data_IF_216280756790
#
_entry.id   IF_216280756790
#
_cell.length_a   1.000
_cell.length_b   1.000
_cell.length_c   1.000
_cell.angle_alpha   90.00
_cell.angle_beta   90.00
_cell.angle_gamma   90.00
#
_symmetry.space_group_name_H-M   'P 1'
#
loop_
_entity.id
_entity.type
_entity.pdbx_description
1 polymer ?
#
# COMPACT_ATOMS: atom_id res chain seq x y z
N UNK A 1 49.27 40.63 26.03
CA UNK A 1 50.63 40.02 25.50
C UNK A 1 50.58 38.53 25.89
N UNK A 2 49.82 37.93 25.16
CA UNK A 2 49.27 36.36 25.26
C UNK A 2 49.99 35.32 23.94
N UNK A 3 50.71 34.11 24.17
CA UNK A 3 51.25 33.85 23.26
C UNK A 3 50.36 32.87 22.47
N UNK A 4 50.91 32.63 21.08
CA UNK A 4 50.23 32.06 20.13
C UNK A 4 50.88 30.87 19.90
N UNK A 5 50.41 29.46 19.97
CA UNK A 5 50.74 28.51 20.18
C UNK A 5 50.82 27.26 18.65
N UNK A 6 51.62 27.71 18.22
CA UNK A 6 52.09 26.78 17.39
C UNK A 6 51.66 25.47 16.84
N UNK A 7 51.01 24.75 15.61
CA UNK A 7 50.26 23.42 15.69
C UNK A 7 51.60 22.76 14.18
N UNK A 8 52.37 21.74 15.00
CA UNK A 8 53.34 21.34 14.36
C UNK A 8 52.39 20.36 13.45
N UNK A 9 52.44 20.50 12.24
CA UNK A 9 52.38 19.55 10.87
C UNK A 9 53.60 18.53 10.99
N UNK A 10 53.23 17.26 10.75
CA UNK A 10 53.85 16.04 10.85
C UNK A 10 53.91 15.95 9.05
N UNK A 11 55.07 15.53 7.85
CA UNK A 11 55.22 15.21 6.74
C UNK A 11 54.99 13.55 6.83
N UNK A 12 54.14 13.31 5.58
CA UNK A 12 54.68 12.39 4.88
C UNK A 12 54.19 11.26 5.03
N UNK A 13 52.94 10.25 4.42
CA UNK A 13 53.65 8.46 4.40
C UNK A 13 53.16 8.98 2.67
N UNK A 14 53.64 8.08 1.57
CA UNK A 14 53.27 8.22 0.02
C UNK A 14 52.20 6.42 0.03
N UNK A 15 50.95 6.60 -0.29
CA UNK A 15 50.18 5.54 -0.65
C UNK A 15 50.61 5.19 -2.06
N UNK A 16 51.65 3.74 -2.32
CA UNK A 16 51.29 3.63 -3.03
C UNK A 16 50.55 2.58 -3.75
N UNK A 17 49.75 3.06 -5.45
CA UNK A 17 48.96 1.97 -6.39
C UNK A 17 49.87 0.73 -6.46
N UNK A 18 48.86 0.27 -6.80
CA UNK A 18 48.93 -1.01 -7.44
C UNK A 18 47.98 -1.44 -8.69
N UNK A 19 49.09 -1.14 -9.74
CA UNK A 19 48.44 -1.65 -11.03
C UNK A 19 48.81 -2.80 -11.16
N UNK A 20 47.56 -3.96 -11.58
CA UNK A 20 47.41 -4.39 -12.46
C UNK A 20 46.24 -5.59 -12.28
N UNK A 21 45.63 -5.97 -13.42
CA UNK A 21 44.61 -6.76 -14.22
C UNK A 21 45.15 -8.53 -14.11
N UNK A 22 44.23 -9.17 -14.27
CA UNK A 22 43.81 -10.15 -15.20
C UNK A 22 42.44 -10.88 -14.68
N UNK A 23 41.85 -11.31 -15.61
CA UNK A 23 40.61 -12.46 -15.87
C UNK A 23 39.12 -12.25 -15.56
N UNK A 24 38.32 -11.79 -16.54
CA UNK A 24 37.79 -12.48 -17.80
C UNK A 24 36.75 -13.70 -17.30
N UNK A 25 35.70 -13.30 -16.79
CA UNK A 25 34.79 -14.01 -16.99
C UNK A 25 33.26 -13.98 -17.17
N UNK A 26 33.17 -14.47 -18.94
CA UNK A 26 32.21 -14.41 -19.75
C UNK A 26 30.90 -14.63 -19.03
N UNK A 27 29.77 -13.76 -18.88
CA UNK A 27 28.20 -13.78 -18.64
C UNK A 27 27.96 -13.59 -20.22
N UNK A 28 27.25 -14.67 -20.60
CA UNK A 28 26.87 -14.94 -21.78
C UNK A 28 25.29 -14.19 -21.46
N UNK A 29 25.59 -13.07 -22.34
CA UNK A 29 24.36 -12.11 -22.60
C UNK A 29 23.65 -12.41 -23.68
N UNK A 30 21.82 -13.31 -24.01
CA UNK A 30 21.09 -13.48 -24.92
C UNK A 30 21.17 -12.33 -25.51
N UNK A 31 21.73 -11.73 -26.52
CA UNK A 31 21.34 -11.15 -27.61
C UNK A 31 19.88 -11.16 -28.14
N UNK A 32 18.93 -10.65 -28.36
CA UNK A 32 17.92 -10.92 -29.01
C UNK A 32 18.10 -10.31 -30.31
N UNK A 33 18.13 -10.91 -31.01
CA UNK A 33 18.62 -10.06 -32.59
C UNK A 33 17.49 -9.77 -33.05
N UNK A 34 17.00 -8.36 -33.12
CA UNK A 34 16.36 -8.19 -33.94
C UNK A 34 15.96 -8.61 -35.39
N UNK A 35 15.12 -9.15 -35.88
CA UNK A 35 15.18 -9.26 -37.06
C UNK A 35 14.46 -7.99 -38.16
N UNK A 36 15.82 -7.87 -38.93
CA UNK A 36 15.69 -6.59 -39.58
C UNK A 36 14.35 -7.01 -40.97
N UNK A 37 12.82 -7.25 -41.05
CA UNK A 37 12.29 -7.81 -41.89
C UNK A 37 12.09 -6.65 -42.58
N UNK A 38 12.74 -6.66 -43.75
CA UNK A 38 12.21 -5.59 -44.66
C UNK A 38 10.97 -6.07 -45.45
N UNK A 39 10.51 -4.55 -46.23
CA UNK A 39 9.35 -4.31 -46.71
C UNK A 39 8.31 -5.51 -47.55
N UNK A 40 7.13 -5.91 -46.86
CA UNK A 40 6.06 -6.63 -47.75
C UNK A 40 5.52 -4.88 -48.15
N UNK A 41 5.56 -4.77 -49.45
CA UNK A 41 4.38 -4.55 -50.09
C UNK A 41 3.25 -4.78 -50.20
N UNK A 42 1.96 -3.78 -50.05
CA UNK A 42 1.17 -3.63 -50.24
C UNK A 42 0.26 -4.22 -51.27
N UNK A 43 -0.52 -4.81 -50.63
CA UNK A 43 -1.67 -6.05 -51.37
C UNK A 43 -3.19 -5.48 -50.85
N UNK A 44 -4.43 -5.98 -51.82
CA UNK A 44 -5.34 -5.17 -51.68
C UNK A 44 -6.21 -5.06 -50.44
N UNK A 45 -7.39 -4.02 -50.53
CA UNK A 45 -8.59 -4.25 -50.02
C UNK A 45 -9.35 -5.29 -50.08
N UNK A 46 -9.43 -6.11 -49.31
CA UNK A 46 -10.91 -7.27 -49.60
C UNK A 46 -11.96 -6.61 -49.19
N UNK A 47 -12.59 -6.51 -49.42
CA UNK A 47 -14.28 -6.37 -49.73
C UNK A 47 -14.73 -7.27 -48.62
N UNK A 48 -15.50 -7.07 -47.28
CA UNK A 48 -16.01 -7.77 -46.11
C UNK A 48 -17.03 -7.62 -46.09
N UNK A 49 -17.60 -8.05 -47.20
CA UNK A 49 -19.42 -9.16 -47.06
C UNK A 49 -20.15 -9.50 -46.26
N UNK A 50 -20.65 -8.46 -46.08
CA UNK A 50 -21.96 -9.01 -44.59
C UNK A 50 -22.81 -9.68 -44.73
N UNK A 51 -22.28 -10.95 -44.59
CA UNK A 51 -23.78 -11.97 -44.16
C UNK A 51 -23.35 -13.16 -43.38
N UNK A 52 -24.00 -13.56 -42.14
CA UNK A 52 -23.80 -14.68 -41.72
C UNK A 52 -23.57 -14.59 -40.41
N UNK A 53 -24.36 -15.02 -39.41
CA UNK A 53 -25.46 -15.41 -39.20
C UNK A 53 -25.61 -15.52 -37.55
N UNK A 54 -27.54 -15.33 -37.33
CA UNK A 54 -27.43 -15.98 -35.96
C UNK A 54 -27.10 -16.92 -35.60
N UNK A 55 -26.17 -16.88 -34.60
CA UNK A 55 -25.72 -18.12 -33.75
C UNK A 55 -26.46 -17.76 -32.37
N UNK A 56 -27.31 -17.76 -32.14
CA UNK A 56 -28.06 -17.95 -30.75
C UNK A 56 -27.67 -19.76 -29.98
N UNK A 57 -26.71 -19.53 -29.78
CA UNK A 57 -26.48 -20.76 -28.66
C UNK A 57 -27.31 -20.23 -27.42
N UNK A 58 -27.65 -21.64 -27.86
CA UNK A 58 -28.86 -21.80 -26.44
C UNK A 58 -27.88 -22.22 -24.71
N UNK A 59 -27.64 -21.89 -23.72
CA UNK A 59 -26.93 -21.92 -22.73
C UNK A 59 -28.13 -23.47 -21.81
N UNK A 60 -27.67 -24.56 -21.98
CA UNK A 60 -28.29 -25.41 -21.45
C UNK A 60 -27.92 -24.98 -19.89
N UNK A 61 -29.08 -24.87 -18.87
CA UNK A 61 -29.06 -24.43 -17.98
C UNK A 61 -28.74 -25.86 -16.89
N UNK A 62 -27.73 -26.56 -17.19
CA UNK A 62 -27.25 -27.87 -16.09
C UNK A 62 -28.11 -27.51 -14.44
N UNK A 63 -29.03 -28.39 -13.94
CA UNK A 63 -29.94 -28.62 -12.96
C UNK A 63 -29.13 -29.68 -12.22
N UNK A 64 -27.72 -28.62 -11.74
CA UNK A 64 -26.79 -29.53 -10.56
C UNK A 64 -28.16 -29.63 -9.57
N UNK A 65 -28.33 -30.91 -8.75
CA UNK A 65 -28.74 -31.43 -7.51
C UNK A 65 -28.82 -31.11 -6.17
N UNK A 66 -29.61 -30.69 -5.49
CA UNK A 66 -29.89 -30.33 -4.20
C UNK A 66 -28.99 -31.07 -3.41
N UNK A 67 -27.74 -30.37 -3.42
CA UNK A 67 -26.86 -31.09 -1.73
C UNK A 67 -27.06 -30.36 -0.71
N UNK A 68 -27.70 -31.38 -0.31
CA UNK A 68 -29.02 -31.01 1.03
C UNK A 68 -27.59 -30.84 2.11
N UNK A 69 -27.03 -29.17 2.18
CA UNK A 69 -25.90 -29.61 3.74
C UNK A 69 -27.14 -29.76 5.00
N UNK A 70 -26.92 -30.45 5.62
CA UNK A 70 -27.58 -30.98 6.98
C UNK A 70 -26.76 -30.28 8.14
N UNK A 71 -27.46 -29.24 8.48
CA UNK A 71 -27.02 -28.78 9.56
C UNK A 71 -26.70 -29.18 11.11
N UNK A 72 -24.87 -29.68 10.82
CA UNK A 72 -24.38 -29.91 12.21
C UNK A 72 -24.37 -28.95 13.13
N UNK A 73 -25.55 -29.67 14.78
CA UNK A 73 -25.74 -28.95 15.47
C UNK A 73 -24.70 -27.87 16.35
N UNK A 74 -24.92 -27.42 16.67
CA UNK A 74 -23.49 -26.43 17.22
C UNK A 74 -23.78 -26.43 18.49
N UNK A 75 -22.42 -27.41 19.60
CA UNK A 75 -22.19 -27.33 20.58
C UNK A 75 -22.57 -26.28 21.52
N UNK A 76 -22.85 -25.72 22.25
CA UNK A 76 -23.51 -24.46 23.41
C UNK A 76 -21.98 -24.28 23.38
N UNK A 77 -22.00 -23.05 22.99
CA UNK A 77 -20.89 -21.43 24.00
C UNK A 77 -22.21 -20.82 24.73
N UNK A 78 -21.62 -20.98 25.70
CA UNK A 78 -22.08 -20.59 27.13
C UNK A 78 -21.58 -18.77 26.53
N UNK A 79 -22.76 -18.08 26.04
CA UNK A 79 -22.99 -16.50 26.18
C UNK A 79 -22.20 -15.51 27.27
N UNK A 80 -20.97 -15.90 27.75
CA UNK A 80 -20.48 -15.10 28.82
C UNK A 80 -20.92 -13.42 28.84
N UNK A 81 -21.67 -12.87 29.96
CA UNK A 81 -21.90 -11.46 30.26
C UNK A 81 -20.79 -10.68 29.77
N UNK A 82 -20.74 -9.94 29.07
CA UNK A 82 -20.16 -8.39 28.45
C UNK A 82 -20.54 -7.67 29.70
N UNK A 83 -19.96 -7.88 31.02
CA UNK A 83 -19.85 -6.63 31.48
C UNK A 83 -19.40 -5.49 31.48
N UNK A 84 -19.64 -4.49 31.13
CA UNK A 84 -19.19 -3.11 31.10
C UNK A 84 -18.58 -2.62 32.21
N UNK A 85 -17.29 -2.88 32.34
CA UNK A 85 -16.35 -2.59 33.41
C UNK A 85 -15.71 -0.76 33.17
N UNK A 86 -16.53 0.29 33.14
CA UNK A 86 -16.31 1.41 33.40
C UNK A 86 -15.48 1.68 34.89
N UNK A 87 -14.32 1.19 34.65
CA UNK A 87 -13.62 1.34 36.10
C UNK A 87 -12.12 1.76 35.80
N UNK A 88 -11.88 2.85 36.11
CA UNK A 88 -10.54 3.75 36.93
C UNK A 88 -9.52 2.78 37.17
N UNK A 89 -8.23 2.55 37.03
CA UNK A 89 -7.34 2.07 37.77
C UNK A 89 -6.22 2.11 36.57
N UNK A 90 -5.09 3.26 36.52
CA UNK A 90 -3.71 3.67 36.21
C UNK A 90 -2.80 3.17 36.97
N UNK A 91 -2.71 1.51 36.80
CA UNK A 91 -0.60 1.08 37.29
C UNK A 91 -0.40 -0.28 36.46
N UNK A 92 0.40 0.23 35.91
CA UNK A 92 1.51 -0.12 35.45
C UNK A 92 1.17 -0.29 33.74
N UNK A 93 1.97 0.95 33.06
CA UNK A 93 2.31 1.22 31.48
C UNK A 93 2.38 -0.76 30.85
N UNK A 94 1.14 -0.76 30.67
CA UNK A 94 1.44 -2.18 29.77
C UNK A 94 2.47 -2.07 28.49
N UNK A 95 3.72 -2.21 28.59
CA UNK A 95 4.44 -2.52 27.59
C UNK A 95 3.85 -3.00 26.34
N UNK A 96 3.66 -3.52 26.24
CA UNK A 96 2.22 -4.22 24.76
C UNK A 96 1.39 -3.14 24.07
N UNK A 97 0.92 -2.09 24.89
CA UNK A 97 0.04 -1.43 24.74
C UNK A 97 0.15 -0.93 23.09
N UNK A 98 1.21 -0.54 22.34
CA UNK A 98 1.34 0.47 21.75
C UNK A 98 1.62 -0.41 20.34
N UNK A 99 1.43 -1.78 20.27
CA UNK A 99 1.13 -2.54 18.97
C UNK A 99 -0.73 -2.21 18.91
N UNK A 100 -1.50 -1.89 19.57
CA UNK A 100 -3.00 -2.19 19.50
C UNK A 100 -3.61 -0.78 19.61
N UNK A 101 -2.41 0.45 19.94
CA UNK A 101 -2.94 1.48 20.19
C UNK A 101 -3.57 2.50 19.04
N UNK A 102 -4.19 3.67 19.25
CA UNK A 102 -4.87 4.54 18.29
C UNK A 102 -3.89 5.00 17.32
N UNK A 103 -2.37 5.76 17.57
CA UNK A 103 -1.77 6.12 16.72
C UNK A 103 -1.89 4.39 15.29
N UNK A 104 -1.12 3.22 16.24
CA UNK A 104 -1.27 2.02 15.33
C UNK A 104 -2.35 1.74 14.45
N UNK A 105 -3.23 1.89 14.76
CA UNK A 105 -4.53 1.90 14.37
C UNK A 105 -4.58 2.75 12.81
N UNK A 106 -4.43 4.08 13.31
CA UNK A 106 -4.63 5.04 12.43
C UNK A 106 -3.22 5.25 11.50
N UNK A 107 -2.33 3.87 11.32
CA UNK A 107 -1.20 4.24 10.37
C UNK A 107 -0.47 5.75 11.00
N UNK A 108 -0.57 6.13 12.32
CA UNK A 108 0.77 7.04 12.83
C UNK A 108 1.66 6.70 13.42
N UNK A 109 2.80 7.14 13.92
CA UNK A 109 3.94 7.16 14.60
C UNK A 109 3.46 7.68 16.23
N UNK A 110 3.77 7.29 17.06
CA UNK A 110 3.20 7.49 18.12
C UNK A 110 3.94 9.15 18.94
N UNK A 111 3.49 9.82 19.18
CA UNK A 111 3.75 11.11 18.91
C UNK A 111 4.33 11.20 20.64
N UNK A 112 5.82 11.68 21.13
CA UNK A 112 6.46 12.03 22.80
C UNK A 112 5.81 12.75 23.66
N UNK A 113 4.92 14.03 22.90
CA UNK A 113 3.97 14.91 23.14
C UNK A 113 2.38 14.53 24.17
N UNK A 114 1.72 13.90 22.94
CA UNK A 114 0.35 13.09 23.07
C UNK A 114 0.13 11.84 23.18
N UNK A 115 0.82 10.94 23.50
CA UNK A 115 1.02 9.79 23.34
C UNK A 115 1.70 8.98 24.95
N UNK A 116 1.07 8.42 25.59
CA UNK A 116 1.39 7.73 27.05
C UNK A 116 2.59 7.43 26.92
N UNK A 117 3.26 6.54 25.70
CA UNK A 117 4.05 5.48 25.73
C UNK A 117 5.64 6.80 25.25
N UNK A 118 5.18 8.12 24.89
CA UNK A 118 5.69 9.43 24.61
C UNK A 118 6.61 8.98 23.22
N UNK A 119 5.82 8.03 22.83
CA UNK A 119 7.13 7.67 21.08
C UNK A 119 8.70 7.24 21.84
N UNK A 120 8.73 6.89 23.38
CA UNK A 120 10.15 6.79 23.36
C UNK A 120 10.50 5.18 23.16
N UNK A 121 11.74 4.61 23.94
CA UNK A 121 12.23 3.61 23.85
C UNK A 121 11.23 2.26 24.53
N UNK A 122 10.27 2.35 25.47
CA UNK A 122 9.06 1.78 25.71
C UNK A 122 8.07 1.50 24.62
N UNK A 123 7.79 2.40 23.37
CA UNK A 123 7.36 2.30 22.51
C UNK A 123 7.29 1.03 21.81
N UNK A 124 6.19 0.12 21.79
CA UNK A 124 6.19 -0.89 20.84
C UNK A 124 5.39 -0.69 19.28
N UNK A 125 5.07 0.69 19.20
CA UNK A 125 4.23 0.94 17.68
C UNK A 125 5.26 0.32 16.51
N UNK A 126 4.36 -0.65 15.60
CA UNK A 126 5.79 -1.07 14.70
C UNK A 126 6.11 0.17 14.16
N UNK A 127 5.54 1.31 13.45
CA UNK A 127 5.95 2.33 12.89
C UNK A 127 7.26 3.12 13.16
N UNK A 128 7.64 2.77 14.60
CA UNK A 128 8.80 3.75 15.64
C UNK A 128 10.51 3.26 14.82
N UNK A 129 10.38 1.79 14.16
CA UNK A 129 11.10 1.66 13.69
C UNK A 129 11.67 2.05 12.06
N UNK A 130 10.55 2.34 11.06
CA UNK A 130 10.62 2.84 10.48
C UNK A 130 10.88 4.15 9.96
N UNK A 131 11.79 4.61 9.61
CA UNK A 131 12.22 6.28 9.09
C UNK A 131 11.25 6.08 8.20
N UNK A 132 10.49 7.48 8.39
CA UNK A 132 9.43 7.44 7.60
C UNK A 132 9.78 9.11 6.87
N UNK A 133 10.72 9.35 6.87
CA UNK A 133 10.83 10.52 6.69
C UNK A 133 12.45 9.98 5.17
N UNK A 134 12.76 8.74 5.38
CA UNK A 134 13.56 8.42 4.37
C UNK A 134 12.54 7.67 3.44
N UNK A 135 11.68 7.29 3.42
CA UNK A 135 10.24 6.62 2.74
C UNK A 135 9.52 8.14 2.03
N UNK A 136 8.69 8.87 2.51
CA UNK A 136 7.73 10.12 2.23
C UNK A 136 8.72 10.88 1.77
N UNK A 137 9.49 11.34 2.31
CA UNK A 137 10.66 12.30 2.57
C UNK A 137 9.98 13.54 3.44
N UNK A 138 10.05 15.08 3.58
CA UNK A 138 10.22 16.03 4.01
C UNK A 138 8.78 15.78 4.90
N UNK A 139 7.78 15.87 4.39
CA UNK A 139 6.56 15.65 4.64
C UNK A 139 5.77 14.45 5.92
N UNK A 140 6.89 13.80 5.49
CA UNK A 140 6.59 12.01 6.04
C UNK A 140 5.59 12.33 7.42
N UNK A 141 5.78 13.24 8.54
CA UNK A 141 5.21 12.94 9.74
C UNK A 141 3.62 13.71 9.64
N UNK A 142 3.40 14.32 8.35
CA UNK A 142 1.83 14.69 8.21
C UNK A 142 1.51 13.25 7.57
N UNK A 143 1.67 12.33 6.97
CA UNK A 143 1.26 11.15 6.25
C UNK A 143 1.11 10.19 6.75
N UNK A 144 -0.84 9.40 6.87
CA UNK A 144 -1.35 8.72 7.32
C UNK A 144 -0.92 7.60 6.55
N UNK A 145 -0.69 6.32 7.41
CA UNK A 145 -0.19 4.75 6.25
C UNK A 145 -1.29 4.25 5.94
N UNK A 146 -1.51 3.75 4.85
CA UNK A 146 -2.41 2.98 4.27
C UNK A 146 -3.08 1.39 5.04
N UNK A 147 -4.14 1.22 5.66
CA UNK A 147 -4.18 0.48 6.75
C UNK A 147 -3.88 -0.93 6.07
N UNK A 148 -4.02 -1.35 4.86
CA UNK A 148 -3.30 -3.06 3.83
C UNK A 148 -1.79 -2.73 4.23
N UNK A 149 -0.52 -1.38 4.53
CA UNK A 149 0.67 -1.72 4.51
C UNK A 149 0.68 -1.73 5.81
N UNK A 150 -0.09 -1.38 7.08
CA UNK A 150 0.43 -1.47 8.29
C UNK A 150 0.34 -2.90 8.81
N UNK A 151 -1.09 -3.49 7.98
CA UNK A 151 -0.75 -4.93 8.17
C UNK A 151 0.13 -5.56 7.64
N UNK A 152 0.69 -5.44 6.83
CA UNK A 152 1.87 -5.79 5.91
C UNK A 152 3.15 -5.87 7.00
N UNK A 153 3.46 -4.43 7.42
CA UNK A 153 4.20 -4.41 8.11
C UNK A 153 4.48 -5.23 9.73
N UNK A 154 3.37 -4.87 9.98
CA UNK A 154 2.88 -5.79 11.32
C UNK A 154 3.41 -7.24 11.14
N UNK A 155 3.02 -8.23 9.98
CA UNK A 155 3.60 -9.05 9.31
C UNK A 155 4.86 -9.37 9.56
N UNK A 156 5.88 -8.55 9.09
CA UNK A 156 6.74 -8.59 9.15
C UNK A 156 8.29 -9.14 10.20
N UNK A 157 8.84 -10.00 9.94
CA UNK A 157 10.00 -10.29 11.20
C UNK A 157 10.46 -9.74 11.39
N UNK A 158 10.89 -8.88 12.80
CA UNK A 158 11.52 -8.30 12.99
C UNK A 158 13.30 -7.94 12.21
N UNK A 159 13.72 -8.95 11.92
CA UNK A 159 15.07 -9.30 11.37
C UNK A 159 14.83 -9.10 9.71
N UNK A 160 13.84 -8.82 9.39
CA UNK A 160 13.37 -8.80 8.21
C UNK A 160 12.86 -7.51 7.78
N UNK A 161 11.96 -6.70 8.63
CA UNK A 161 11.86 -5.43 8.39
C UNK A 161 12.57 -4.03 8.32
N UNK A 162 13.82 -4.40 8.69
CA UNK A 162 14.61 -3.11 8.03
C UNK A 162 14.68 -3.29 6.70
N UNK A 163 15.19 -4.20 5.82
CA UNK A 163 15.64 -4.63 4.65
C UNK A 163 14.68 -4.48 3.96
N UNK A 164 12.76 -5.32 4.25
CA UNK A 164 12.10 -5.01 3.27
C UNK A 164 11.47 -3.58 3.09
N UNK A 165 11.74 -2.88 4.33
CA UNK A 165 11.18 -1.62 4.48
C UNK A 165 12.44 -0.39 4.13
N UNK A 166 13.14 -0.89 3.06
CA UNK A 166 14.36 0.35 2.70
C UNK A 166 13.50 0.63 1.49
N UNK A 167 13.71 2.04 1.03
CA UNK A 167 13.36 3.06 0.14
C UNK A 167 13.14 2.10 -1.18
N UNK A 168 14.47 1.70 -1.29
CA UNK A 168 14.51 0.62 -2.87
C UNK A 168 13.53 -0.67 -2.24
N UNK A 169 13.89 -1.24 -1.72
CA UNK A 169 12.87 -2.43 -1.74
C UNK A 169 11.56 -2.38 -1.88
N UNK A 170 10.42 -1.08 -0.98
CA UNK A 170 9.58 -1.20 -1.59
C UNK A 170 8.68 -0.51 -2.42
N UNK A 171 9.68 0.42 -3.16
CA UNK A 171 10.21 0.94 -4.58
C UNK A 171 9.79 0.09 -5.40
N UNK A 172 10.76 -0.82 -5.26
CA UNK A 172 10.63 -1.83 -6.59
C UNK A 172 9.75 -2.83 -6.57
N UNK A 173 8.98 -3.53 -5.37
CA UNK A 173 7.64 -4.06 -5.11
C UNK A 173 6.30 -3.31 -5.85
N UNK A 174 6.29 -1.86 -5.79
CA UNK A 174 5.22 -0.80 -5.59
C UNK A 174 5.33 -0.88 -7.43
N UNK A 175 6.92 -0.90 -7.88
CA UNK A 175 6.62 -0.82 -8.99
C UNK A 175 6.97 -1.58 -10.46
N UNK A 176 6.96 -2.56 -9.29
CA UNK A 176 6.69 -4.10 -10.14
C UNK A 176 5.41 -4.42 -10.61
N UNK A 177 4.30 -3.73 -10.20
CA UNK A 177 3.06 -4.17 -10.09
C UNK A 177 2.49 -2.27 -10.65
N UNK A 178 3.48 -1.69 -11.41
CA UNK A 178 3.20 -0.60 -11.91
C UNK A 178 2.15 -0.59 -13.08
N UNK A 179 2.28 -1.61 -14.10
CA UNK A 179 1.47 -1.80 -14.95
C UNK A 179 0.00 -1.86 -15.43
N UNK A 180 -0.49 -2.34 -13.43
CA UNK A 180 -1.86 -1.97 -13.03
C UNK A 180 -2.23 -0.41 -13.49
N UNK A 181 -1.61 0.36 -12.37
CA UNK A 181 -2.11 1.78 -12.98
C UNK A 181 -1.82 2.62 -14.40
N UNK A 182 -0.79 1.89 -15.38
CA UNK A 182 -1.01 1.66 -16.59
C UNK A 182 -1.95 1.53 -17.55
N UNK A 183 -3.00 0.17 -16.72
CA UNK A 183 -4.14 -0.16 -17.39
C UNK A 183 -5.17 0.70 -16.32
N UNK A 184 -5.07 1.33 -16.22
CA UNK A 184 -5.73 2.67 -15.23
C UNK A 184 -5.77 3.83 -15.63
N UNK A 185 -5.21 3.64 -16.97
CA UNK A 185 -4.65 5.36 -17.54
C UNK A 185 -6.02 5.94 -17.63
N UNK A 186 -7.58 5.60 -18.22
CA UNK A 186 -8.30 6.68 -17.77
C UNK A 186 -8.66 6.86 -16.84
N UNK A 187 -8.75 6.60 -15.95
CA UNK A 187 -8.76 6.64 -14.44
C UNK A 187 -7.52 7.40 -13.86
N UNK A 188 -6.48 7.19 -14.22
CA UNK A 188 -4.99 7.43 -13.73
C UNK A 188 -5.19 8.92 -13.74
N UNK A 189 -5.20 9.65 -12.45
CA UNK A 189 -4.98 11.30 -12.39
C UNK A 189 -3.43 11.78 -13.00
N UNK A 190 -4.13 12.81 -13.75
CA UNK A 190 -2.99 13.96 -14.32
C UNK A 190 -1.74 13.73 -13.52
N UNK A 191 -1.63 14.32 -12.20
CA UNK A 191 -0.24 13.53 -11.05
C UNK A 191 0.81 12.64 -11.46
N UNK A 192 -0.05 11.44 -11.78
CA UNK A 192 1.02 10.14 -12.43
C UNK A 192 1.22 10.26 -13.63
N UNK A 193 0.51 10.84 -14.92
CA UNK A 193 0.93 10.89 -16.07
C UNK A 193 2.50 11.75 -15.97
N UNK A 194 2.21 12.67 -15.28
CA UNK A 194 3.68 13.60 -15.18
C UNK A 194 4.52 12.96 -14.26
N UNK A 195 4.57 12.03 -13.43
CA UNK A 195 5.44 11.31 -12.71
C UNK A 195 6.02 10.61 -13.38
N UNK A 196 5.28 9.63 -13.90
CA UNK A 196 5.69 8.77 -15.20
C UNK A 196 6.87 9.61 -16.16
N UNK A 197 6.43 10.34 -16.69
CA UNK A 197 7.42 11.00 -17.90
C UNK A 197 8.26 11.63 -16.89
N UNK A 198 8.21 12.33 -15.69
CA UNK A 198 9.70 12.65 -15.14
C UNK A 198 10.24 11.40 -15.01
N UNK A 199 9.93 10.16 -14.30
CA UNK A 199 10.57 8.77 -14.21
C UNK A 199 10.99 8.58 -14.94
N UNK A 200 10.77 8.34 -16.64
CA UNK A 200 11.30 7.79 -17.82
C UNK A 200 12.27 8.65 -18.74
N UNK A 201 12.13 10.06 -17.89
CA UNK A 201 13.25 10.96 -18.23
C UNK A 201 14.60 10.79 -17.88
N UNK A 202 14.59 10.47 -17.09
CA UNK A 202 15.62 9.94 -15.95
C UNK A 202 16.31 9.05 -16.52
N UNK A 203 17.87 8.82 -16.92
CA UNK A 203 18.74 7.95 -16.97
C UNK A 203 18.52 7.01 -15.78
N UNK A 204 19.19 5.30 -16.14
CA UNK A 204 19.46 4.03 -14.96
C UNK A 204 20.33 4.97 -14.00
N UNK A 205 21.57 5.75 -13.77
CA UNK A 205 22.69 6.29 -12.91
C UNK A 205 21.62 7.48 -11.98
N UNK A 206 20.78 8.02 -12.60
CA UNK A 206 20.03 8.83 -11.90
C UNK A 206 18.71 8.42 -11.19
N UNK A 207 18.44 7.66 -11.69
CA UNK A 207 17.19 7.00 -10.92
C UNK A 207 17.85 6.30 -9.78
N UNK A 208 18.67 5.74 -9.65
CA UNK A 208 19.33 4.82 -8.45
C UNK A 208 20.45 5.74 -7.37
N UNK A 209 20.62 7.06 -7.69
CA UNK A 209 21.90 7.16 -7.52
C UNK A 209 21.35 9.12 -7.01
N UNK A 210 20.63 9.49 -8.07
CA UNK A 210 20.44 11.36 -7.78
C UNK A 210 19.04 11.49 -6.97
N UNK A 211 18.98 12.67 -6.04
CA UNK A 211 18.67 13.26 -5.77
C UNK A 211 17.05 13.46 -6.28
N UNK A 212 17.07 13.28 -7.51
CA UNK A 212 15.83 13.18 -8.18
C UNK A 212 15.02 11.99 -8.18
N UNK A 213 15.96 11.01 -8.49
CA UNK A 213 15.22 9.95 -8.87
C UNK A 213 15.00 9.27 -7.27
N UNK A 214 15.70 9.74 -6.19
CA UNK A 214 14.61 9.71 -4.72
C UNK A 214 13.52 10.10 -4.61
N UNK A 215 13.62 11.04 -5.13
CA UNK A 215 11.71 12.65 -4.46
C UNK A 215 11.30 11.40 -5.64
N UNK A 216 11.55 10.61 -7.15
CA UNK A 216 10.06 10.39 -7.76
C UNK A 216 9.90 9.21 -7.00
N UNK A 217 11.16 8.24 -6.18
CA UNK A 217 10.46 7.03 -5.60
C UNK A 217 9.49 7.09 -4.49
N UNK A 218 10.29 8.29 -3.66
CA UNK A 218 9.48 8.73 -2.53
C UNK A 218 7.82 8.97 -2.71
N UNK A 219 7.87 9.89 -3.65
CA UNK A 219 6.31 10.08 -4.34
C UNK A 219 5.59 8.80 -4.33
N UNK A 220 6.20 7.78 -5.44
CA UNK A 220 5.65 6.60 -5.94
C UNK A 220 5.08 5.74 -4.63
N UNK A 221 5.64 5.95 -3.40
CA UNK A 221 5.67 5.18 -2.15
C UNK A 221 4.55 5.98 -1.59
N UNK A 222 4.97 7.35 -1.71
CA UNK A 222 3.03 7.77 -1.04
C UNK A 222 2.20 7.65 -1.69
N UNK A 223 2.38 7.39 -2.69
CA UNK A 223 0.60 7.13 -3.41
C UNK A 223 0.44 5.60 -3.19
N UNK A 224 1.32 4.59 -3.74
CA UNK A 224 1.08 3.75 -2.98
C UNK A 224 0.65 3.01 -1.47
N UNK A 225 1.25 3.94 -0.24
CA UNK A 225 1.82 3.20 1.19
C UNK A 225 0.29 4.17 2.01
N UNK A 226 0.32 5.26 1.60
CA UNK A 226 -0.17 6.37 2.63
C UNK A 226 -2.10 6.75 1.93
N UNK A 227 -3.09 6.82 3.56
CA UNK A 227 -4.09 7.37 3.02
C UNK A 227 -4.05 9.22 2.39
N UNK A 228 -4.03 9.56 1.89
CA UNK A 228 -4.50 10.51 0.96
C UNK A 228 -6.41 10.90 0.22
N UNK A 229 -6.94 11.99 0.93
CA UNK A 229 -7.89 12.24 0.69
C UNK A 229 -8.39 12.59 -0.91
N UNK A 230 -7.41 12.75 -1.87
CA UNK A 230 -7.66 12.59 -2.97
C UNK A 230 -7.18 11.86 -3.59
N UNK A 231 -6.79 10.24 -3.51
CA UNK A 231 -6.56 9.24 -4.09
C UNK A 231 -7.46 8.18 -4.46
N UNK A 232 -7.56 8.16 -5.96
CA UNK A 232 -8.69 7.05 -6.05
C UNK A 232 -7.75 5.83 -6.40
N UNK A 233 -6.66 5.54 -6.22
CA UNK A 233 -5.76 4.30 -6.31
C UNK A 233 -4.73 4.28 -4.80
N UNK A 234 -4.52 2.66 -4.33
CA UNK A 234 -3.43 2.58 -3.42
C UNK A 234 -2.92 1.31 -3.91
N UNK A 235 -1.84 1.00 -3.28
CA UNK A 235 -1.27 -0.26 -3.29
C UNK A 235 -1.60 -1.44 -2.27
N UNK A 236 -1.77 -2.56 -2.52
CA UNK A 236 -2.48 -3.63 -1.57
C UNK A 236 -0.98 -4.38 -1.22
N UNK A 237 -0.96 -4.78 -0.16
CA UNK A 237 0.02 -6.76 -0.13
C UNK A 237 -1.09 -7.41 0.34
N UNK A 238 -2.39 -6.82 0.28
CA UNK A 238 -3.18 -7.89 0.66
C UNK A 238 -3.62 -8.91 -1.00
N UNK A 239 -3.43 -8.27 -1.63
CA UNK A 239 -3.93 -8.62 -3.24
C UNK A 239 -3.09 -8.75 -4.01
N UNK A 240 -2.43 -9.42 -4.85
CA UNK A 240 -0.99 -10.37 -5.56
C UNK A 240 -1.11 -9.13 -6.66
N UNK A 241 -1.95 -8.58 -6.92
CA UNK A 241 -2.28 -7.44 -8.23
C UNK A 241 -1.56 -6.33 -8.17
N UNK A 242 -1.06 -6.08 -6.33
CA UNK A 242 -0.50 -4.40 -6.57
C UNK A 242 -1.49 -2.90 -5.67
N UNK A 243 -1.52 -2.77 -7.22
CA UNK A 243 -2.58 -1.40 -7.43
C UNK A 243 -4.17 -1.97 -7.59
N UNK A 244 -5.12 -0.96 -6.36
CA UNK A 244 -6.16 -1.36 -6.13
C UNK A 244 -6.96 0.20 -6.23
N UNK A 245 -8.49 -0.09 -6.51
CA UNK A 245 -8.92 1.63 -6.87
C UNK A 245 -9.85 1.19 -5.37
N UNK A 246 -9.60 2.83 -4.90
CA UNK A 246 -10.13 3.66 -3.13
C UNK A 246 -11.06 2.92 -3.13
N UNK A 247 -12.25 3.05 -4.18
CA UNK A 247 -13.93 3.57 -4.33
C UNK A 247 -14.25 1.64 -4.46
N UNK A 248 -13.34 0.78 -5.14
CA UNK A 248 -14.09 -0.95 -5.27
C UNK A 248 -13.41 -1.82 -3.78
N UNK A 249 -12.17 -1.65 -3.15
CA UNK A 249 -11.52 -2.12 -2.86
C UNK A 249 -11.67 -1.55 -1.20
N UNK A 250 -11.63 -2.15 0.31
CA UNK A 250 -11.55 -0.94 1.75
C UNK A 250 -10.81 -2.31 2.37
N UNK A 251 -10.00 -2.17 3.32
CA UNK A 251 -9.36 -3.01 4.01
C UNK A 251 -10.28 -3.02 5.59
N UNK A 252 -9.96 -4.64 5.54
CA UNK A 252 -10.72 -4.72 6.70
C UNK A 252 -10.05 -4.84 7.97
N UNK A 253 -9.78 -3.94 9.16
CA UNK A 253 -9.06 -4.03 10.12
C UNK A 253 -8.79 -5.08 11.07
N UNK A 254 -10.13 -5.51 11.36
CA UNK A 254 -10.64 -6.61 12.58
C UNK A 254 -9.88 -7.75 11.68
N UNK A 255 -10.08 -8.07 10.46
CA UNK A 255 -9.71 -9.94 9.56
C UNK A 255 -8.19 -9.18 9.10
N UNK A 256 -7.54 -7.93 8.98
CA UNK A 256 -6.57 -7.81 8.39
C UNK A 256 -6.11 -7.75 6.96
N UNK A 257 -7.44 -7.57 6.32
CA UNK A 257 -6.87 -7.61 5.09
C UNK A 257 -8.17 -7.04 4.22
N UNK A 258 -7.68 -6.59 2.78
CA UNK A 258 -8.41 -5.86 1.80
C UNK A 258 -9.78 -6.81 1.41
N UNK A 259 -11.08 -6.21 1.07
CA UNK A 259 -12.06 -6.20 0.49
C UNK A 259 -13.02 -5.84 -0.35
N UNK A 260 -13.78 -6.08 -1.10
CA UNK A 260 -14.63 -5.44 -1.55
C UNK A 260 -15.57 -4.32 -1.13
N UNK A 261 -15.55 -3.60 -1.80
CA UNK A 261 -16.81 -2.56 -0.79
C UNK A 261 -18.21 -3.21 -1.09
N UNK A 262 -18.73 -4.12 -1.49
CA UNK A 262 -19.78 -4.96 -1.42
C UNK A 262 -19.51 -6.02 0.02
N UNK A 263 -18.62 -5.76 0.49
CA UNK A 263 -18.32 -6.76 1.69
C UNK A 263 -18.44 -6.19 2.81
N UNK A 264 -18.86 -6.25 3.99
CA UNK A 264 -18.81 -5.59 5.19
C UNK A 264 -18.62 -6.99 6.05
N UNK A 265 -17.83 -6.26 7.79
CA UNK A 265 -17.44 -7.07 8.98
C UNK A 265 -18.62 -7.32 9.34
N UNK A 266 -18.86 -8.57 9.84
CA UNK A 266 -20.09 -8.74 10.58
C UNK A 266 -19.59 -8.75 12.10
N UNK A 267 -19.77 -7.94 13.21
CA UNK A 267 -19.43 -8.17 14.67
C UNK A 267 -19.78 -9.07 15.55
N UNK A 268 -20.78 -9.66 15.18
CA UNK A 268 -21.18 -10.69 15.81
C UNK A 268 -20.75 -11.80 15.12
N UNK A 269 -20.33 -12.31 13.99
CA UNK A 269 -19.77 -13.87 13.85
C UNK A 269 -18.36 -13.29 13.82
N UNK A 270 -17.66 -12.36 14.02
CA UNK A 270 -16.40 -11.86 13.69
C UNK A 270 -15.94 -11.86 12.06
N UNK A 271 -16.33 -12.01 11.23
CA UNK A 271 -16.02 -12.03 9.67
C UNK A 271 -16.68 -11.35 8.72
N UNK A 272 -15.76 -11.21 7.56
CA UNK A 272 -16.66 -10.59 6.86
C UNK A 272 -17.58 -11.48 5.76
N UNK A 273 -18.56 -10.95 5.49
CA UNK A 273 -19.84 -11.36 4.51
C UNK A 273 -19.34 -9.95 2.95
N UNK A 274 -19.96 -11.00 2.02
CA UNK A 274 -20.63 -10.39 0.61
C UNK A 274 -21.87 -10.18 0.80
N UNK A 275 -22.29 -9.09 0.34
CA UNK A 275 -23.50 -8.75 -0.28
C UNK A 275 -24.41 -7.33 0.47
N UNK A 276 -25.23 -6.83 -0.23
CA UNK A 276 -26.25 -5.92 0.31
C UNK A 276 -27.13 -5.99 1.19
N UNK A 277 -27.30 -6.88 1.68
CA UNK A 277 -28.16 -7.79 2.36
C UNK A 277 -27.03 -7.39 3.96
N UNK A 278 -27.68 -6.79 5.05
CA UNK A 278 -26.76 -6.82 6.30
C UNK A 278 -27.61 -7.64 7.00
N UNK A 279 -27.89 -8.97 6.79
CA UNK A 279 -28.07 -10.19 7.57
C UNK A 279 -27.02 -10.97 6.86
N UNK A 280 -26.04 -11.21 7.73
CA UNK A 280 -24.69 -12.11 8.17
C UNK A 280 -25.83 -13.41 7.96
N UNK A 281 -25.82 -14.49 7.35
CA UNK A 281 -26.39 -15.58 6.90
C UNK A 281 -26.48 -16.87 8.71
N UNK A 282 -25.77 -16.23 9.25
CA UNK A 282 -25.67 -17.01 11.19
C UNK A 282 -26.62 -15.71 11.60
N UNK A 283 -26.29 -14.28 11.42
CA UNK A 283 -27.16 -12.92 12.42
C UNK A 283 -28.80 -13.64 12.06
N UNK A 284 -29.58 -14.14 12.69
CA UNK A 284 -31.06 -14.12 12.73
C UNK A 284 -31.62 -12.48 12.71
N UNK A 285 -31.40 -11.79 11.95
CA UNK A 285 -31.80 -10.35 11.87
C UNK A 285 -30.88 -9.13 12.45
N UNK A 286 -30.12 -9.14 13.34
CA UNK A 286 -30.15 -8.00 14.39
C UNK A 286 -28.83 -7.88 13.92
N UNK A 287 -27.40 -7.30 12.78
CA UNK A 287 -26.44 -7.30 12.67
C UNK A 287 -26.17 -5.93 12.92
N UNK A 288 -25.67 -5.60 14.24
CA UNK A 288 -24.64 -4.11 14.29
C UNK A 288 -23.88 -4.03 13.27
N UNK A 289 -23.92 -3.10 11.95
CA UNK A 289 -23.18 -2.77 11.01
C UNK A 289 -22.20 -1.57 11.63
N UNK A 290 -20.57 -1.75 11.08
CA UNK A 290 -20.10 -0.75 11.14
C UNK A 290 -19.56 -0.74 9.70
N UNK A 291 -19.74 0.92 9.37
CA UNK A 291 -19.46 1.32 8.10
C UNK A 291 -17.74 0.72 8.21
N UNK A 292 -16.88 0.49 6.67
CA UNK A 292 -15.66 0.07 6.39
C UNK A 292 -15.60 1.88 6.70
N UNK A 293 -15.81 2.12 6.23
CA UNK A 293 -15.39 3.91 5.92
C UNK A 293 -16.65 5.37 5.42
N UNK A 294 -16.98 5.74 7.15
CA UNK A 294 -17.95 6.78 6.04
C UNK A 294 -16.67 8.04 5.64
N UNK A 295 -16.64 7.86 4.30
CA UNK A 295 -16.57 9.35 3.53
C UNK A 295 -17.14 10.41 4.52
N UNK A 296 -16.02 11.34 4.81
CA UNK A 296 -16.24 12.61 5.01
C UNK A 296 -16.56 13.90 4.05
N UNK A 297 -17.54 13.38 3.41
CA UNK A 297 -18.17 14.02 2.35
C UNK A 297 -18.47 15.31 2.54
N UNK A 298 -17.93 15.79 4.34
CA UNK A 298 -18.07 17.47 4.48
C UNK A 298 -17.87 18.57 3.16
N UNK A 299 -18.60 18.36 2.15
CA UNK A 299 -19.06 19.28 1.15
C UNK A 299 -19.40 20.35 2.23
N UNK A 300 -18.94 21.37 2.77
CA UNK A 300 -19.40 22.73 3.65
C UNK A 300 -19.72 23.43 2.54
N UNK A 301 -21.03 23.57 1.91
CA UNK A 301 -21.75 24.49 1.18
C UNK A 301 -21.99 25.65 1.21
N UNK A 302 -20.41 25.86 1.84
CA UNK A 302 -20.97 27.51 2.37
C UNK A 302 -19.30 28.51 2.02
N UNK A 303 -19.71 28.93 0.58
CA UNK A 303 -19.39 29.91 0.34
C UNK A 303 -18.82 30.67 -0.89
N UNK A 304 -20.66 31.11 -1.74
CA UNK A 304 -20.91 31.47 -2.82
C UNK A 304 -22.01 32.45 -2.27
N UNK A 305 -20.90 33.63 -1.59
CA UNK A 305 -21.97 35.06 -1.06
C UNK A 305 -20.94 35.90 -0.79
N UNK A 306 -19.82 36.21 -1.49
CA UNK A 306 -19.47 37.65 -1.37
C UNK A 306 -18.24 38.11 -2.63
N UNK A 307 -18.90 38.98 -3.89
CA UNK A 307 -18.29 39.14 -4.93
C UNK A 307 -19.08 40.08 -4.91
N UNK A 308 -20.02 41.69 -4.61
CA UNK A 308 -20.35 42.76 -5.11
C UNK A 308 -20.09 43.88 -4.59
N UNK A 309 -19.14 44.53 -4.35
CA UNK A 309 -18.91 46.00 -4.29
C UNK A 309 -17.70 46.38 -5.39
#
# INVERSE_FOLDING_TARGET
MGALAGSKRKPGTPVASPTKATASTKRSRTQYDYCDEKDSESLPEDQWSSDDADSWSDMSVDEDEDQTCQPDSPSGRKVADIQKELGRGMTTPKIEACTGCSCSRSGKQCNASTCSCQGGDACHNPLKKLDLAALFGQDAHAVELHPCFMTWITKQPKAKLERATSTRSLFDMVLDAIVMLDEYKSNATEPYAEWRTKWDGLTVSERDSSDAGLALKQELLRWGLTLRQSQSVYFSFCRRNGWMETDHDWHCDRCGGCRQWREWHCLNCDQCSYGLTLSCANCRGNGDWSPGFESNDGESDDDLHSFLL
#
